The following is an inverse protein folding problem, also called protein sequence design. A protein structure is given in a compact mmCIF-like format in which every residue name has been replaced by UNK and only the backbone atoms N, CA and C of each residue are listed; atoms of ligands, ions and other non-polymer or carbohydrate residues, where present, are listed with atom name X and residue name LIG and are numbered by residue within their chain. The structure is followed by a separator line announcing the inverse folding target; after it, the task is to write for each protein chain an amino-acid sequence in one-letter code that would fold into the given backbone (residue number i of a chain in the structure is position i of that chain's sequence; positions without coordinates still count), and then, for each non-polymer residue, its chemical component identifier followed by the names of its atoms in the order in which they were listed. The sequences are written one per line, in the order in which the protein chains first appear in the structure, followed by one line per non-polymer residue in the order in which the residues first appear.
data_IF_222365336558
#
_entry.id   IF_222365336558
#
_cell.length_a   1.000
_cell.length_b   1.000
_cell.length_c   1.000
_cell.angle_alpha   90.00
_cell.angle_beta   90.00
_cell.angle_gamma   90.00
#
_symmetry.space_group_name_H-M   'P 1'
#
loop_
_entity.id
_entity.type
_entity.pdbx_description
1 polymer ?
#
# COMPACT_ATOMS: atom_id res chain seq x y z
N UNK A 1 -12.04 -22.00 -3.36
CA UNK A 1 -11.62 -21.37 -2.91
C UNK A 1 -12.11 -19.42 -3.68
N UNK A 2 -10.79 -19.51 -4.90
CA UNK A 2 -10.94 -18.35 -5.68
C UNK A 2 -12.37 -18.07 -6.11
N UNK A 3 -13.32 -19.04 -6.54
CA UNK A 3 -14.50 -18.94 -7.24
C UNK A 3 -15.25 -18.35 -6.40
N UNK A 4 -15.30 -18.31 -5.08
CA UNK A 4 -15.78 -17.59 -3.79
C UNK A 4 -15.73 -16.16 -4.25
N UNK A 5 -14.43 -15.87 -4.48
CA UNK A 5 -14.35 -14.54 -4.50
C UNK A 5 -14.55 -13.96 -5.40
N UNK A 6 -14.60 -14.45 -6.97
CA UNK A 6 -15.41 -13.95 -7.88
C UNK A 6 -17.13 -13.58 -8.17
N UNK A 7 -17.58 -13.82 -6.79
CA UNK A 7 -18.78 -12.72 -6.41
C UNK A 7 -18.79 -12.05 -5.46
N UNK A 8 -19.67 -10.74 -5.67
CA UNK A 8 -19.49 -10.09 -4.43
C UNK A 8 -20.50 -10.39 -3.24
N UNK A 9 -20.37 -11.25 -2.42
CA UNK A 9 -20.86 -11.35 -1.34
C UNK A 9 -20.48 -10.86 0.18
N UNK A 10 -21.53 -10.36 0.66
CA UNK A 10 -20.78 -10.13 2.10
C UNK A 10 -20.02 -10.97 2.91
N UNK A 11 -20.26 -12.07 3.01
CA UNK A 11 -19.71 -12.93 3.28
C UNK A 11 -18.09 -13.03 2.96
N UNK A 12 -17.91 -12.54 1.74
CA UNK A 12 -15.97 -12.81 1.19
C UNK A 12 -15.65 -11.94 1.64
N UNK A 13 -16.09 -10.85 2.45
CA UNK A 13 -15.41 -10.06 3.55
C UNK A 13 -14.87 -10.66 4.62
N UNK A 14 -15.66 -11.69 5.70
CA UNK A 14 -15.39 -12.81 6.60
C UNK A 14 -14.60 -13.61 5.97
N UNK A 15 -14.39 -14.28 4.60
CA UNK A 15 -13.80 -15.27 4.12
C UNK A 15 -12.30 -14.40 4.20
N UNK A 16 -12.29 -13.27 4.25
CA UNK A 16 -11.08 -12.39 3.72
C UNK A 16 -10.39 -12.15 4.91
N UNK A 17 -11.18 -12.30 5.89
CA UNK A 17 -10.36 -11.66 7.32
C UNK A 17 -10.19 -13.27 8.12
N UNK A 18 -10.88 -14.44 7.83
CA UNK A 18 -10.50 -15.89 8.38
C UNK A 18 -9.16 -16.05 7.57
N UNK A 19 -9.24 -16.03 6.42
CA UNK A 19 -7.91 -16.45 5.58
C UNK A 19 -6.85 -15.60 6.32
N UNK A 20 -7.11 -14.29 6.30
CA UNK A 20 -5.73 -13.01 6.88
C UNK A 20 -5.35 -13.77 7.98
N UNK A 21 -6.48 -14.04 8.84
CA UNK A 21 -6.05 -15.11 10.10
C UNK A 21 -5.09 -15.82 10.03
N UNK A 22 -5.18 -16.65 9.56
CA UNK A 22 -4.50 -18.17 9.14
C UNK A 22 -3.52 -17.97 8.56
N UNK A 23 -3.13 -17.14 7.58
CA UNK A 23 -2.03 -16.84 6.83
C UNK A 23 -0.98 -16.31 7.53
N UNK A 24 -1.73 -15.44 8.62
CA UNK A 24 -0.75 -14.13 9.37
C UNK A 24 -0.81 -15.21 11.43
N UNK A 25 -0.83 -15.97 11.01
CA UNK A 25 -1.23 -16.89 12.82
C UNK A 25 0.48 -16.70 13.53
N UNK A 26 1.81 -16.83 12.28
CA UNK A 26 2.97 -16.91 13.32
C UNK A 26 3.10 -15.21 13.62
N UNK A 27 2.58 -14.20 13.05
CA UNK A 27 2.76 -12.70 13.35
C UNK A 27 1.77 -12.72 15.12
N UNK A 28 0.99 -13.29 15.23
CA UNK A 28 0.15 -12.83 16.45
C UNK A 28 1.15 -13.96 17.51
N UNK A 29 1.55 -15.02 16.85
CA UNK A 29 2.04 -16.07 17.67
C UNK A 29 3.67 -15.37 18.56
N UNK A 30 4.29 -14.79 17.89
CA UNK A 30 5.52 -14.02 18.01
C UNK A 30 5.50 -12.17 18.60
N UNK A 31 4.46 -11.87 18.31
CA UNK A 31 3.97 -10.82 19.15
C UNK A 31 5.21 -9.67 18.26
N UNK A 32 6.31 -9.61 17.18
CA UNK A 32 6.93 -9.21 16.63
C UNK A 32 6.74 -7.06 17.18
N UNK A 33 7.41 -6.15 18.09
CA UNK A 33 7.18 -4.85 18.04
C UNK A 33 7.30 -4.27 16.73
N UNK A 34 6.60 -2.84 16.64
CA UNK A 34 6.92 -1.94 15.52
C UNK A 34 8.36 -1.95 14.99
N UNK A 35 8.76 -1.96 13.82
CA UNK A 35 9.99 -1.76 12.62
C UNK A 35 9.68 -0.03 13.05
N UNK A 36 11.14 0.50 13.72
CA UNK A 36 11.10 1.80 13.74
C UNK A 36 12.90 1.79 13.16
N UNK A 37 12.83 2.83 13.19
CA UNK A 37 14.59 2.96 11.91
C UNK A 37 14.63 4.53 12.88
N UNK A 38 15.94 4.37 12.93
CA UNK A 38 16.69 6.10 13.45
C UNK A 38 16.13 7.15 12.28
N UNK A 39 16.40 6.75 11.00
CA UNK A 39 15.59 7.94 10.14
C UNK A 39 14.09 7.72 10.11
N UNK A 40 13.62 6.98 10.54
CA UNK A 40 12.00 7.53 11.08
C UNK A 40 11.72 8.61 11.28
N UNK A 41 10.22 9.18 10.78
CA UNK A 41 10.56 10.80 11.61
C UNK A 41 10.20 10.76 13.01
N UNK A 42 10.45 12.07 13.40
CA UNK A 42 9.38 12.10 14.76
C UNK A 42 7.75 11.29 15.07
N UNK A 43 7.38 11.86 14.46
CA UNK A 43 5.93 11.45 14.33
C UNK A 43 5.41 10.19 14.01
N UNK A 44 6.09 9.76 13.75
CA UNK A 44 6.26 8.00 13.56
C UNK A 44 6.54 7.54 14.92
N UNK A 45 7.79 7.90 15.24
CA UNK A 45 8.42 7.56 16.39
C UNK A 45 7.49 7.69 17.83
N UNK A 46 6.62 8.78 17.68
CA UNK A 46 6.04 9.21 18.78
C UNK A 46 4.88 8.91 19.17
N UNK A 47 3.94 8.42 17.52
CA UNK A 47 3.52 7.64 17.45
C UNK A 47 3.30 5.75 18.06
N UNK A 48 4.51 5.43 17.52
CA UNK A 48 4.93 4.15 18.16
C UNK A 48 4.91 3.88 19.71
N UNK A 49 6.05 5.51 20.33
CA UNK A 49 5.76 5.19 21.37
C UNK A 49 4.49 5.27 22.37
N UNK A 50 3.40 6.32 21.94
CA UNK A 50 2.29 6.24 22.62
C UNK A 50 1.85 4.91 22.36
N UNK A 51 1.75 3.95 22.01
CA UNK A 51 1.31 2.26 21.56
C UNK A 51 1.83 1.54 22.82
N UNK A 52 3.67 2.04 22.52
CA UNK A 52 4.66 1.00 24.07
C UNK A 52 3.82 0.86 25.07
N UNK A 53 3.56 1.34 25.82
CA UNK A 53 2.96 1.18 27.57
C UNK A 53 1.81 0.19 27.28
N UNK A 54 0.88 -0.04 26.04
CA UNK A 54 -0.39 -1.10 26.12
C UNK A 54 0.62 -2.20 25.43
N UNK A 55 1.82 -2.28 24.85
CA UNK A 55 2.41 -3.34 24.35
C UNK A 55 3.01 -3.79 24.94
N UNK A 56 3.60 -3.25 26.29
CA UNK A 56 4.17 -4.02 27.15
C UNK A 56 2.93 -5.08 27.60
N UNK A 57 1.92 -4.69 28.59
CA UNK A 57 1.04 -5.51 28.90
C UNK A 57 0.49 -6.43 27.75
N UNK A 58 -0.13 -6.06 26.73
CA UNK A 58 -0.39 -6.85 25.13
C UNK A 58 0.85 -7.03 23.93
N UNK A 59 1.24 -7.39 23.92
CA UNK A 59 2.07 -7.88 22.56
C UNK A 59 1.90 -7.67 21.73
N UNK A 60 0.63 -8.46 21.30
CA UNK A 60 0.49 -8.60 20.07
C UNK A 60 -0.23 -7.75 19.73
N UNK A 61 -1.16 -6.33 20.48
CA UNK A 61 -1.03 -5.12 19.78
C UNK A 61 -0.45 -4.10 18.30
N UNK A 62 0.53 -4.54 18.64
CA UNK A 62 1.31 -3.76 17.01
C UNK A 62 0.85 -4.84 15.87
N UNK A 63 0.71 -6.34 15.78
CA UNK A 63 0.22 -7.11 15.21
C UNK A 63 -1.33 -7.10 14.64
N UNK A 64 -1.94 -6.71 15.75
CA UNK A 64 -3.42 -6.35 15.51
C UNK A 64 -3.89 -4.66 14.52
N UNK A 65 -2.84 -4.34 15.21
CA UNK A 65 -2.53 -2.62 14.43
C UNK A 65 -2.77 -2.95 12.91
N UNK A 66 -1.53 -3.72 12.40
CA UNK A 66 -0.77 -3.88 11.10
C UNK A 66 -1.89 -4.68 10.20
N UNK A 67 -2.37 -6.01 11.04
CA UNK A 67 -3.49 -6.58 10.17
C UNK A 67 -4.62 -5.71 10.14
N UNK A 68 -5.30 -5.06 10.81
CA UNK A 68 -6.10 -4.51 10.92
C UNK A 68 -6.30 -2.96 9.68
N UNK A 69 -4.97 -2.50 9.65
CA UNK A 69 -4.94 -1.86 8.43
C UNK A 69 -4.46 -2.31 7.11
N UNK A 70 -3.86 -3.67 7.13
CA UNK A 70 -4.11 -4.68 6.10
C UNK A 70 -5.70 -5.19 5.48
N UNK A 71 -6.10 -4.96 6.28
CA UNK A 71 -7.52 -5.49 6.22
C UNK A 71 -8.57 -4.63 5.82
N UNK A 72 -8.20 -2.82 6.53
CA UNK A 72 -8.98 -1.87 5.87
C UNK A 72 -8.33 -1.65 4.36
N UNK A 73 -6.96 -1.78 4.22
CA UNK A 73 -6.50 -1.43 2.73
C UNK A 73 -7.11 -2.33 1.62
N UNK A 74 -7.06 -4.05 2.09
CA UNK A 74 -7.78 -4.56 1.07
C UNK A 74 -9.36 -4.29 0.87
N UNK A 75 -10.11 -4.20 1.88
CA UNK A 75 -11.72 -3.53 1.57
C UNK A 75 -11.39 -2.27 0.88
N UNK A 76 -10.97 -1.58 1.30
CA UNK A 76 -10.82 -0.20 0.20
C UNK A 76 -10.60 -0.74 -1.34
N UNK A 77 -9.39 -0.93 -1.29
CA UNK A 77 -8.96 -1.29 -2.64
C UNK A 77 -9.87 -2.46 -3.34
N UNK A 78 -10.81 -3.42 -3.05
CA UNK A 78 -12.11 -3.92 -3.66
C UNK A 78 -12.91 -3.14 -3.73
N UNK A 79 -13.54 -2.44 -2.49
CA UNK A 79 -14.43 -1.21 -2.88
C UNK A 79 -14.56 -0.29 -4.35
N UNK A 80 -13.15 0.23 -4.17
CA UNK A 80 -12.70 1.12 -4.95
C UNK A 80 -13.00 0.34 -6.42
N UNK A 81 -12.17 -0.71 -6.57
CA UNK A 81 -12.47 -1.21 -7.76
C UNK A 81 -13.95 -1.76 -8.19
N UNK A 82 -14.70 -2.14 -7.22
CA UNK A 82 -15.88 -2.42 -7.79
C UNK A 82 -16.71 -1.29 -8.13
N UNK A 83 -16.74 0.07 -7.38
CA UNK A 83 -17.74 1.11 -7.61
C UNK A 83 -16.92 1.61 -8.84
N UNK A 84 -15.72 1.80 -8.82
CA UNK A 84 -15.26 2.52 -10.48
C UNK A 84 -15.56 1.13 -11.54
N UNK A 85 -16.12 -0.03 -11.37
CA UNK A 85 -16.61 -1.18 -12.23
C UNK A 85 -15.26 -1.08 -12.90
N UNK A 86 -13.73 -1.49 -12.73
CA UNK A 86 -12.90 -1.45 -13.36
C UNK A 86 -12.91 -3.29 -13.83
N UNK A 87 -13.79 -3.94 -13.49
CA UNK A 87 -13.67 -5.38 -13.76
C UNK A 87 -15.15 -5.66 -14.05
N UNK A 88 -15.25 -6.48 -14.80
CA UNK A 88 -16.98 -6.80 -15.64
C UNK A 88 -17.80 -7.19 -14.72
N UNK A 89 -17.30 -8.07 -13.49
CA UNK A 89 -18.25 -7.84 -12.67
C UNK A 89 -17.33 -8.21 -10.95
N UNK A 90 -18.37 -7.62 -10.08
CA UNK A 90 -18.12 -7.33 -8.41
C UNK A 90 -17.46 -8.59 -8.13
N UNK A 91 -16.22 -8.10 -7.52
CA UNK A 91 -15.29 -9.38 -6.84
C UNK A 91 -14.67 -9.11 -5.93
N UNK A 92 -14.03 -9.74 -5.03
CA UNK A 92 -12.88 -9.88 -3.62
C UNK A 92 -11.46 -10.24 -4.11
N UNK A 93 -11.25 -10.09 -5.38
CA UNK A 93 -9.88 -10.86 -5.94
C UNK A 93 -8.17 -9.62 -5.77
N UNK A 94 -8.64 -8.35 -5.88
CA UNK A 94 -7.75 -7.34 -4.95
C UNK A 94 -7.39 -7.37 -3.96
N UNK A 95 -8.74 -7.70 -3.48
CA UNK A 95 -8.21 -8.10 -1.50
C UNK A 95 -7.81 -9.02 -1.33
N UNK A 96 -8.11 -10.18 -1.69
CA UNK A 96 -7.47 -11.92 -1.59
C UNK A 96 -5.91 -11.43 -2.26
N UNK A 97 -5.70 -10.91 -2.74
CA UNK A 97 -4.75 -10.68 -3.86
C UNK A 97 -3.37 -9.67 -2.97
N UNK A 98 -4.05 -8.88 -1.88
CA UNK A 98 -3.23 -7.81 -1.52
C UNK A 98 -3.04 -8.91 0.51
N UNK A 99 -4.13 -9.49 0.66
CA UNK A 99 -3.38 -10.29 1.87
C UNK A 99 -2.44 -11.10 1.35
N UNK A 100 -2.65 -11.56 0.40
CA UNK A 100 -1.41 -13.02 0.17
C UNK A 100 -0.26 -12.67 -0.36
N UNK A 101 0.02 -11.31 -0.87
CA UNK A 101 1.26 -10.52 -1.53
C UNK A 101 1.98 -9.80 0.33
N UNK A 102 1.08 -9.19 1.04
CA UNK A 102 1.33 -9.23 1.94
C UNK A 102 1.75 -9.93 3.27
N UNK A 103 1.48 -10.99 2.96
CA UNK A 103 1.42 -12.81 3.91
C UNK A 103 3.14 -13.18 3.23
N UNK A 104 3.94 -12.84 2.64
CA UNK A 104 4.83 -13.48 1.29
C UNK A 104 6.03 -13.32 2.93
N UNK A 105 6.33 -12.06 3.18
CA UNK A 105 7.48 -12.04 3.89
C UNK A 105 7.02 -11.18 5.28
N UNK A 106 7.52 -11.51 6.39
CA UNK A 106 7.31 -10.93 7.96
C UNK A 106 7.64 -9.71 8.05
N UNK A 107 8.18 -9.02 7.38
CA UNK A 107 8.68 -7.47 7.25
C UNK A 107 7.28 -6.61 6.60
N UNK A 108 6.43 -6.94 5.68
CA UNK A 108 5.31 -6.75 5.60
C UNK A 108 4.32 -6.57 6.28
N UNK A 109 4.29 -7.72 7.43
CA UNK A 109 3.06 -8.00 8.24
C UNK A 109 3.94 -7.05 9.84
N UNK A 110 4.31 -6.59 9.61
CA UNK A 110 4.77 -5.25 10.85
C UNK A 110 4.33 -4.01 10.48
N UNK A 111 4.11 -3.65 11.92
CA UNK A 111 3.55 -1.94 12.30
C UNK A 111 5.03 -1.41 11.70
N UNK A 112 4.53 -0.21 10.61
CA UNK A 112 5.98 0.40 10.16
C UNK A 112 5.25 1.65 9.45
N UNK A 113 6.47 2.45 9.54
CA UNK A 113 5.79 3.70 8.86
C UNK A 113 5.08 3.77 7.68
N UNK A 114 5.84 3.17 6.68
CA UNK A 114 5.30 3.00 5.17
C UNK A 114 3.99 2.05 5.00
N UNK A 115 3.52 1.13 5.75
CA UNK A 115 2.47 0.31 6.09
C UNK A 115 1.35 1.51 6.07
N UNK A 116 1.20 2.29 6.89
CA UNK A 116 0.77 3.25 7.46
C UNK A 116 0.72 4.54 6.29
N UNK A 117 1.68 4.99 5.88
CA UNK A 117 1.51 5.56 4.73
C UNK A 117 0.60 5.01 3.37
N UNK A 118 1.07 3.60 3.47
CA UNK A 118 -0.19 2.78 1.80
C UNK A 118 -1.07 2.83 2.15
N UNK A 119 -1.74 3.29 3.31
CA UNK A 119 -3.23 3.26 3.07
C UNK A 119 -3.48 4.97 2.99
N UNK A 120 -2.81 6.05 3.58
CA UNK A 120 -2.65 7.17 2.74
C UNK A 120 -2.74 7.29 1.52
N UNK A 121 -2.01 6.78 0.81
CA UNK A 121 -1.47 6.69 -0.98
C UNK A 121 -3.10 6.11 -1.27
N UNK A 122 -3.49 4.97 -0.64
CA UNK A 122 -4.99 4.79 -1.91
C UNK A 122 -6.13 5.42 -0.72
N UNK A 123 -6.42 6.41 0.17
CA UNK A 123 -6.83 7.32 0.43
C UNK A 123 -6.53 9.03 -0.95
N UNK A 124 -5.70 8.81 -1.05
CA UNK A 124 -5.28 9.87 -1.74
C UNK A 124 -5.76 9.35 -3.59
N UNK A 125 -5.70 8.55 -3.66
CA UNK A 125 -6.04 7.90 -5.30
C UNK A 125 -7.44 7.69 -5.28
N UNK A 126 -8.58 7.49 -4.01
CA UNK A 126 -9.64 7.29 -3.90
C UNK A 126 -10.46 8.76 -4.31
N UNK A 127 -9.37 9.54 -3.77
CA UNK A 127 -10.09 11.43 -3.67
C UNK A 127 -9.75 11.47 -5.05
N UNK A 128 -8.70 11.49 -5.85
CA UNK A 128 -8.26 12.10 -6.97
C UNK A 128 -9.15 11.13 -8.69
N UNK A 129 -9.39 10.05 -7.81
CA UNK A 129 -9.79 9.47 -8.87
C UNK A 129 -11.77 9.47 -8.38
N UNK A 130 -12.27 9.67 -7.83
CA UNK A 130 -13.55 10.17 -7.54
C UNK A 130 -13.88 11.27 -8.47
N UNK A 131 -12.58 12.27 -8.77
CA UNK A 131 -13.16 13.54 -8.83
C UNK A 131 -13.25 13.32 -10.76
N UNK A 132 -13.02 12.11 -11.41
CA UNK A 132 -13.21 12.05 -12.38
C UNK A 132 -14.74 12.14 -12.98
N UNK A 133 -15.59 11.85 -11.71
CA UNK A 133 -17.63 12.08 -12.07
C UNK A 133 -17.94 13.38 -11.91
N UNK A 134 -17.60 14.56 -12.04
CA UNK A 134 -17.83 15.56 -11.71
C UNK A 134 -18.20 16.07 -10.11
N UNK A 135 -17.95 15.67 -9.45
CA UNK A 135 -18.62 15.39 -7.89
C UNK A 135 -17.24 16.16 -6.82
N UNK A 136 -15.74 16.45 -7.28
CA UNK A 136 -14.63 16.59 -6.55
C UNK A 136 -14.58 18.54 -6.72
N UNK A 137 -14.68 19.05 -5.91
CA UNK A 137 -14.58 20.50 -5.36
C UNK A 137 -13.22 20.18 -5.84
N UNK A 138 -12.47 21.79 -5.05
CA UNK A 138 -11.26 21.59 -4.95
C UNK A 138 -10.43 21.88 -3.72
N UNK A 139 -11.36 21.63 -2.89
CA UNK A 139 -11.31 21.18 -1.34
C UNK A 139 -10.65 19.44 -1.27
N UNK A 140 -11.08 18.48 -2.12
CA UNK A 140 -10.70 17.42 -2.28
C UNK A 140 -9.52 17.35 -3.09
N UNK A 141 -9.32 18.04 -3.96
CA UNK A 141 -7.92 17.85 -4.29
C UNK A 141 -6.88 18.89 -3.40
N UNK A 142 -7.16 19.72 -2.27
CA UNK A 142 -6.44 19.99 -1.28
C UNK A 142 -6.30 19.25 -0.04
N UNK A 143 -7.25 17.78 0.26
CA UNK A 143 -7.38 17.34 1.70
C UNK A 143 -6.45 16.05 0.47
N UNK A 144 -5.90 15.70 -0.55
CA UNK A 144 -5.11 14.70 -1.16
C UNK A 144 -4.18 15.31 -1.02
N UNK A 145 -3.64 16.59 -1.24
CA UNK A 145 -2.01 17.16 -0.52
C UNK A 145 -2.00 17.27 0.70
N UNK A 146 -3.42 17.46 1.38
CA UNK A 146 -2.93 17.53 2.93
C UNK A 146 -2.51 15.80 3.56
N UNK A 147 -3.33 15.24 3.03
CA UNK A 147 -2.98 13.84 3.19
C UNK A 147 -1.78 13.36 3.15
N UNK A 148 -1.28 13.86 1.83
CA UNK A 148 0.16 13.86 1.58
C UNK A 148 0.98 14.17 2.09
N UNK A 149 1.06 16.05 2.75
CA UNK A 149 1.63 16.27 3.70
C UNK A 149 1.57 15.40 5.38
N UNK A 150 0.71 15.13 6.19
CA UNK A 150 0.59 13.88 6.97
C UNK A 150 1.35 12.87 6.40
N UNK A 151 1.78 12.22 5.49
CA UNK A 151 1.87 11.15 5.12
C UNK A 151 3.47 11.22 4.80
N UNK A 152 4.13 12.55 4.35
CA UNK A 152 5.74 12.88 4.84
C UNK A 152 6.07 13.38 6.02
N UNK A 153 4.86 13.94 7.08
CA UNK A 153 5.40 13.85 8.29
C UNK A 153 5.35 12.43 9.09
N UNK A 154 4.64 11.29 8.71
CA UNK A 154 4.74 9.91 9.29
C UNK A 154 6.32 9.29 8.77
N UNK A 155 6.47 9.15 7.22
CA UNK A 155 7.81 8.94 6.65
C UNK A 155 8.22 9.98 5.78
N UNK A 156 9.05 10.69 5.35
CA UNK A 156 9.15 11.43 4.47
C UNK A 156 9.43 11.42 3.00
N UNK A 157 9.65 10.06 2.56
CA UNK A 157 10.45 9.73 1.48
C UNK A 157 8.84 9.51 0.42
N UNK A 158 7.62 9.64 1.16
CA UNK A 158 6.44 9.83 0.73
C UNK A 158 6.33 11.26 -0.23
N UNK A 159 6.81 11.92 0.44
CA UNK A 159 6.51 13.31 -0.22
C UNK A 159 7.02 13.13 -2.00
N UNK A 160 7.64 12.04 -2.31
CA UNK A 160 8.17 11.86 -3.50
C UNK A 160 6.84 11.47 -4.61
N UNK A 161 5.72 11.07 -3.64
CA UNK A 161 4.26 10.33 -4.08
C UNK A 161 3.45 11.55 -5.05
N UNK A 162 3.95 13.28 -4.26
CA UNK A 162 3.56 14.42 -5.40
C UNK A 162 3.64 14.64 -6.69
N UNK A 163 5.02 13.75 -7.37
CA UNK A 163 4.62 13.35 -8.97
C UNK A 163 3.88 12.34 -9.52
N UNK A 164 3.42 11.76 -8.39
CA UNK A 164 2.19 10.95 -9.01
C UNK A 164 1.05 11.58 -8.93
N UNK A 165 0.49 12.47 -8.04
CA UNK A 165 -0.43 13.40 -7.74
C UNK A 165 -0.68 14.01 -8.96
N UNK A 166 0.90 14.33 -8.91
CA UNK A 166 0.34 15.46 -10.56
C UNK A 166 0.08 14.30 -12.01
N UNK A 167 0.79 13.21 -12.25
CA UNK A 167 0.38 12.53 -13.18
C UNK A 167 -1.28 12.12 -12.79
N UNK A 168 -1.95 12.09 -12.22
CA UNK A 168 -2.82 11.38 -11.52
C UNK A 168 -3.62 12.52 -12.23
N UNK A 169 -3.99 13.93 -11.57
CA UNK A 169 -4.13 15.10 -12.36
C UNK A 169 -4.24 15.41 -13.15
N UNK A 170 -3.19 15.07 -14.50
CA UNK A 170 -3.09 15.53 -15.67
C UNK A 170 -3.83 14.41 -16.65
N UNK A 171 -4.22 12.82 -15.40
CA UNK A 171 -4.82 11.96 -16.88
C UNK A 171 -6.06 12.37 -16.86
N UNK A 172 -6.35 12.68 -15.57
CA UNK A 172 -8.28 12.36 -15.55
C UNK A 172 -8.74 13.89 -15.52
N UNK A 173 -7.76 15.30 -15.54
CA UNK A 173 -8.36 16.37 -15.84
C UNK A 173 -7.64 16.99 -16.77
N UNK A 174 -8.23 18.10 -16.97
CA UNK A 174 -7.26 19.06 -18.15
C UNK A 174 -6.46 19.56 -17.31
N UNK A 175 -5.06 20.12 -17.72
CA UNK A 175 -4.25 21.24 -16.69
C UNK A 175 -4.78 22.65 -16.37
N UNK A 176 -5.03 22.85 -15.26
CA UNK A 176 -5.21 24.07 -14.24
C UNK A 176 -4.24 24.14 -13.08
N UNK A 177 -3.54 25.51 -13.40
CA UNK A 177 -2.13 25.59 -12.76
C UNK A 177 -3.12 25.95 -11.17
N UNK A 178 -4.01 26.16 -11.10
CA UNK A 178 -4.63 26.38 -10.20
C UNK A 178 -4.90 25.18 -8.98
N UNK A 179 -5.15 24.36 -9.45
CA UNK A 179 -5.51 22.82 -8.88
C UNK A 179 -4.16 22.27 -8.29
N UNK A 180 -2.71 22.39 -9.11
CA UNK A 180 -1.53 22.11 -8.87
C UNK A 180 -1.05 22.71 -7.68
N UNK A 181 -1.27 24.19 -7.44
CA UNK A 181 -0.75 24.83 -6.61
C UNK A 181 -1.78 24.60 -5.05
N UNK A 182 -3.17 24.40 -5.36
CA UNK A 182 -3.85 24.12 -4.16
C UNK A 182 -3.33 22.28 -3.55
N UNK A 183 -2.80 21.39 -4.37
CA UNK A 183 -1.93 20.48 -4.20
C UNK A 183 -0.75 21.04 -3.02
N UNK A 184 0.09 21.85 -3.48
CA UNK A 184 1.11 22.21 -3.15
C UNK A 184 0.73 22.68 -1.36
N UNK A 185 -0.45 23.74 -1.47
CA UNK A 185 -0.92 24.22 -0.35
C UNK A 185 -1.39 23.38 1.00
N UNK A 186 -1.73 22.44 0.51
CA UNK A 186 -2.24 21.64 1.16
C UNK A 186 -1.16 20.05 1.46
N UNK A 187 -0.29 20.20 1.04
CA UNK A 187 1.49 19.22 1.29
C UNK A 187 1.98 20.27 2.42
N UNK A 188 2.42 21.38 2.18
CA UNK A 188 2.83 22.32 3.38
C UNK A 188 1.60 22.36 4.45
N UNK A 189 0.66 22.53 4.42
CA UNK A 189 -0.11 22.76 5.37
C UNK A 189 0.47 21.64 6.98
N UNK A 190 0.38 20.78 7.19
CA UNK A 190 0.69 19.29 7.91
C UNK A 190 2.28 19.96 8.50
N UNK A 191 3.00 20.64 7.65
CA UNK A 191 4.18 21.13 8.56
C UNK A 191 4.34 22.48 8.77
N UNK A 192 3.68 23.35 7.94
CA UNK A 192 3.19 24.60 8.84
C UNK A 192 2.95 24.32 10.26
N UNK A 193 1.66 23.65 10.54
CA UNK A 193 1.21 23.76 11.55
C UNK A 193 1.88 22.51 12.56
N UNK A 194 2.91 21.71 12.30
CA UNK A 194 4.28 21.28 13.29
C UNK A 194 5.15 22.18 13.64
N UNK A 195 5.27 22.83 12.25
CA UNK A 195 6.92 24.39 12.79
C UNK A 195 6.16 24.93 14.00
N UNK A 196 5.02 25.62 13.75
CA UNK A 196 4.23 26.45 15.23
C UNK A 196 4.19 25.40 15.79
N UNK A 197 3.85 24.37 16.35
CA UNK A 197 3.75 23.59 17.62
C UNK A 197 5.86 23.92 18.02
N UNK A 198 6.09 23.38 17.48
CA UNK A 198 8.03 23.04 17.83
C UNK A 198 8.05 24.70 17.96
N UNK A 199 8.05 25.30 17.60
CA UNK A 199 8.08 27.02 18.08
C UNK A 199 7.72 27.07 19.13
N UNK A 200 6.31 26.85 19.42
CA UNK A 200 5.70 27.50 20.96
C UNK A 200 6.53 26.36 22.03
N UNK A 201 6.86 25.43 21.57
CA UNK A 201 7.35 24.21 22.52
C UNK A 201 9.10 24.13 22.90
N UNK A 202 9.47 25.21 22.04
CA UNK A 202 10.92 25.37 22.41
C UNK A 202 11.56 24.67 21.85
N UNK A 203 11.60 23.68 20.96
CA UNK A 203 12.25 22.28 20.11
C UNK A 203 12.24 22.49 19.06
N UNK A 204 11.85 24.03 18.27
CA UNK A 204 12.32 24.17 17.11
C UNK A 204 13.79 23.97 16.04
N UNK A 205 14.10 22.17 15.88
CA UNK A 205 15.49 22.03 15.77
C UNK A 205 15.19 21.76 14.58
N UNK A 206 16.36 21.72 13.78
CA UNK A 206 16.19 21.71 11.74
C UNK A 206 15.83 20.18 11.47
N UNK A 207 16.47 19.26 12.32
CA UNK A 207 16.74 17.67 12.04
C UNK A 207 15.17 17.32 11.85
N UNK A 208 13.83 17.65 12.45
CA UNK A 208 12.47 17.30 12.36
C UNK A 208 12.00 16.89 10.74
N UNK A 209 12.63 17.93 10.39
CA UNK A 209 12.33 18.14 8.60
C UNK A 209 12.67 17.67 7.67
N UNK A 210 14.21 17.21 7.69
CA UNK A 210 14.70 16.59 6.36
C UNK A 210 15.35 15.39 7.15
N UNK A 211 15.55 14.64 7.80
CA UNK A 211 16.01 13.92 8.25
C UNK A 211 15.14 12.65 7.18
N UNK A 212 15.55 11.61 7.10
CA UNK A 212 15.28 10.61 5.94
C UNK A 212 15.31 10.62 4.78
N UNK A 213 16.19 11.57 4.04
CA UNK A 213 16.12 11.56 2.51
C UNK A 213 17.51 10.68 2.10
N UNK A 214 18.03 9.60 2.61
CA UNK A 214 19.27 8.85 2.24
C UNK A 214 18.60 7.91 1.56
N UNK A 215 19.60 7.89 0.25
CA UNK A 215 19.91 6.90 -0.94
C UNK A 215 21.04 6.34 -0.74
N UNK A 216 20.66 4.97 -0.05
CA UNK A 216 21.17 3.68 0.33
C UNK A 216 20.92 2.52 -0.03
N UNK A 217 22.08 1.75 -1.66
CA UNK A 217 21.86 0.58 -1.73
C UNK A 217 22.63 -0.50 -0.71
N UNK A 218 21.76 -0.59 0.39
CA UNK A 218 22.28 -1.80 0.98
C UNK A 218 22.14 -2.99 0.67
N UNK A 219 22.81 -3.56 0.90
CA UNK A 219 23.49 -4.91 0.31
C UNK A 219 22.52 -6.20 1.46
N UNK A 220 21.30 -6.47 1.40
CA UNK A 220 20.96 -7.83 2.43
C UNK A 220 21.23 -9.11 1.61
N UNK A 221 21.61 -10.05 2.34
CA UNK A 221 21.99 -11.74 1.68
C UNK A 221 20.65 -11.84 1.28
N UNK A 222 20.69 -12.17 -0.04
CA UNK A 222 19.28 -12.31 -1.37
C UNK A 222 19.34 -13.96 -0.63
N UNK A 223 18.87 -14.61 -0.08
CA UNK A 223 17.94 -15.89 0.16
C UNK A 223 17.17 -16.67 -0.98
N UNK A 224 17.65 -18.21 -1.22
CA UNK A 224 16.19 -18.61 -1.77
C UNK A 224 15.14 -18.00 -2.13
N UNK A 225 14.71 -17.73 -0.60
CA UNK A 225 13.52 -17.73 -0.03
C UNK A 225 13.07 -16.02 -0.29
N UNK A 226 13.52 -15.72 -0.86
CA UNK A 226 13.39 -13.63 -1.55
C UNK A 226 13.00 -13.67 -2.62
N UNK A 227 13.71 -14.80 -3.20
CA UNK A 227 13.90 -15.01 -4.81
C UNK A 227 12.72 -15.79 -5.19
N UNK A 228 11.94 -16.68 -3.98
CA UNK A 228 11.13 -17.10 -4.45
C UNK A 228 9.56 -16.17 -4.28
N UNK A 229 9.97 -15.52 -2.90
CA UNK A 229 8.39 -14.47 -2.54
C UNK A 229 8.58 -13.30 -4.06
N UNK A 230 10.13 -12.69 -4.18
CA UNK A 230 9.83 -12.09 -5.83
C UNK A 230 9.06 -12.69 -6.97
N UNK A 231 9.58 -13.60 -7.57
CA UNK A 231 8.64 -15.04 -7.77
C UNK A 231 6.78 -14.74 -7.84
N UNK A 232 6.82 -14.82 -6.70
CA UNK A 232 5.14 -15.11 -6.91
C UNK A 232 4.75 -13.90 -6.75
N UNK A 233 5.25 -12.67 -6.36
CA UNK A 233 5.24 -11.10 -6.90
C UNK A 233 4.73 -10.76 -7.91
N UNK A 234 5.79 -11.08 -9.05
CA UNK A 234 6.34 -10.68 -10.41
C UNK A 234 5.10 -11.26 -11.11
N UNK A 235 5.14 -12.63 -11.29
CA UNK A 235 4.30 -13.81 -12.51
C UNK A 235 3.34 -13.47 -12.55
N UNK A 236 2.50 -12.89 -10.94
CA UNK A 236 1.01 -12.95 -11.55
C UNK A 236 0.77 -11.28 -11.50
N UNK A 237 1.80 -10.53 -11.38
CA UNK A 237 1.71 -9.04 -11.46
C UNK A 237 2.03 -8.83 -13.20
N UNK A 238 3.22 -9.93 -14.04
CA UNK A 238 2.77 -9.52 -15.44
C UNK A 238 2.13 -10.04 -16.18
N UNK A 239 1.47 -11.37 -15.68
CA UNK A 239 0.25 -11.72 -16.17
C UNK A 239 -1.14 -10.95 -15.99
N UNK A 240 -1.10 -9.87 -14.55
CA UNK A 240 -2.15 -9.02 -14.61
C UNK A 240 -2.07 -7.58 -15.81
N UNK A 241 -0.32 -7.18 -15.94
CA UNK A 241 -0.01 -6.40 -16.98
C UNK A 241 -0.53 -6.80 -18.60
N UNK A 242 0.04 -7.92 -18.49
CA UNK A 242 -0.14 -8.79 -19.71
C UNK A 242 -1.92 -8.61 -20.14
N UNK A 243 -2.54 -9.20 -19.75
CA UNK A 243 -3.75 -9.16 -19.68
C UNK A 243 -4.50 -7.84 -19.78
N UNK A 244 -4.61 -6.77 -19.02
CA UNK A 244 -4.87 -5.80 -19.16
C UNK A 244 -4.27 -4.77 -20.40
N UNK A 245 -3.62 -5.16 -20.80
CA UNK A 245 -2.36 -4.04 -22.15
C UNK A 245 -3.48 -5.35 -23.50
N UNK A 246 -3.91 -6.77 -23.35
CA UNK A 246 -4.07 -7.25 -24.23
C UNK A 246 -6.08 -6.83 -24.63
N UNK A 247 -6.28 -6.46 -23.56
CA UNK A 247 -7.48 -6.33 -23.23
C UNK A 247 -7.93 -4.27 -23.09
N UNK A 248 -6.68 -3.52 -23.10
CA UNK A 248 -6.98 -2.46 -23.21
C UNK A 248 -7.93 -1.49 -24.36
N UNK A 249 -7.88 -2.00 -25.50
CA UNK A 249 -8.77 -1.75 -26.49
C UNK A 249 -10.22 -1.86 -26.17
N UNK A 250 -10.55 -2.16 -25.57
CA UNK A 250 -11.97 -2.79 -25.61
C UNK A 250 -12.66 -2.26 -23.75
N UNK A 251 -11.80 -1.61 -23.24
CA UNK A 251 -12.05 -1.44 -21.77
C UNK A 251 -12.84 0.47 -22.26
N UNK A 252 -13.39 1.11 -21.33
CA UNK A 252 -14.00 2.48 -21.27
C UNK A 252 -13.47 3.41 -20.99
N UNK A 253 -13.01 3.99 -21.38
CA UNK A 253 -11.35 5.78 -21.15
C UNK A 253 -11.05 5.60 -19.46
N UNK A 254 -12.42 5.57 -18.48
CA UNK A 254 -12.11 5.92 -17.30
C UNK A 254 -11.55 4.89 -16.61
N UNK A 255 -11.56 3.24 -17.19
CA UNK A 255 -10.92 2.14 -16.44
C UNK A 255 -9.59 2.35 -17.27
N UNK A 256 -9.34 2.13 -18.05
CA UNK A 256 -8.35 2.25 -18.86
C UNK A 256 -7.02 3.44 -18.21
N UNK A 257 -7.70 4.76 -17.98
CA UNK A 257 -7.10 5.82 -17.30
C UNK A 257 -6.88 5.20 -15.50
N UNK A 258 -7.44 4.29 -14.98
CA UNK A 258 -7.59 3.69 -13.79
C UNK A 258 -6.26 3.01 -13.63
N UNK A 259 -6.11 1.87 -14.68
CA UNK A 259 -4.84 1.15 -14.98
C UNK A 259 -3.78 1.65 -14.95
N UNK A 260 -3.56 2.86 -15.60
CA UNK A 260 -2.26 3.41 -16.14
C UNK A 260 -2.23 4.39 -14.99
N UNK A 261 -2.93 4.54 -13.99
CA UNK A 261 -2.33 5.23 -12.76
C UNK A 261 -2.44 4.11 -11.66
N UNK A 262 -2.75 2.84 -11.39
CA UNK A 262 -1.92 2.23 -11.09
C UNK A 262 -0.87 1.57 -11.34
N UNK A 263 -0.53 1.57 -12.78
CA UNK A 263 0.37 1.41 -13.38
C UNK A 263 1.78 2.05 -12.91
N UNK A 264 1.62 3.44 -12.66
CA UNK A 264 2.30 4.78 -12.35
C UNK A 264 2.37 4.97 -10.91
N UNK A 265 1.35 4.39 -10.16
CA UNK A 265 1.41 4.50 -8.74
C UNK A 265 2.62 3.30 -8.66
N UNK A 266 3.00 1.98 -9.05
CA UNK A 266 3.96 1.00 -8.83
C UNK A 266 5.23 1.73 -9.36
N UNK A 267 5.30 2.36 -10.25
CA UNK A 267 6.44 2.77 -10.77
C UNK A 267 7.02 4.01 -9.58
N UNK A 268 5.90 5.02 -9.07
CA UNK A 268 6.57 5.64 -8.14
C UNK A 268 7.11 5.37 -6.84
N UNK A 269 6.27 4.26 -6.17
CA UNK A 269 6.33 3.02 -5.44
C UNK A 269 8.41 2.87 -5.81
N UNK A 270 8.26 2.21 -6.39
CA UNK A 270 9.46 1.29 -6.83
C UNK A 270 10.79 2.48 -6.38
N UNK A 271 10.18 3.79 -7.10
CA UNK A 271 11.44 4.59 -6.84
C UNK A 271 11.58 5.31 -5.07
N UNK A 272 10.01 5.27 -4.57
CA UNK A 272 10.38 5.44 -3.02
C UNK A 272 11.34 3.99 -2.32
N UNK A 273 10.77 3.29 -2.48
CA UNK A 273 11.45 2.01 -1.45
C UNK A 273 12.62 1.69 -1.69
N UNK A 274 13.39 2.36 -2.61
CA UNK A 274 14.96 2.53 -2.58
C UNK A 274 15.67 4.28 -2.32
N UNK A 275 14.48 4.93 -1.40
CA UNK A 275 14.77 5.96 -0.58
C UNK A 275 14.73 5.57 0.79
N UNK A 276 15.77 5.85 1.82
CA UNK A 276 15.62 5.88 3.33
C UNK A 276 15.78 4.74 3.65
N UNK A 277 16.30 3.51 2.99
CA UNK A 277 16.42 1.80 3.05
C UNK A 277 17.35 1.90 4.54
N UNK A 278 16.25 1.96 5.25
CA UNK A 278 17.08 1.13 6.79
C UNK A 278 17.28 -0.13 7.16
N UNK A 279 17.25 -0.99 7.59
CA UNK A 279 17.86 -2.25 7.98
C UNK A 279 16.71 -3.47 7.51
N UNK A 280 15.73 -3.05 6.22
CA UNK A 280 14.73 -4.05 6.01
C UNK A 280 14.06 -3.38 5.08
N UNK A 281 12.91 -4.36 4.39
CA UNK A 281 12.69 -4.30 2.99
C UNK A 281 10.88 -3.90 3.25
N UNK A 282 11.43 -3.73 4.27
CA UNK A 282 9.33 -2.99 4.60
C UNK A 282 8.52 -1.75 3.76
N UNK A 283 9.80 -0.92 3.06
CA UNK A 283 9.22 0.20 2.33
C UNK A 283 8.47 -0.82 1.13
N UNK A 284 8.80 -1.85 0.90
CA UNK A 284 8.38 -2.34 -0.49
C UNK A 284 6.77 -3.04 -0.67
N UNK A 285 6.42 -2.77 0.88
CA UNK A 285 4.54 -2.80 1.13
C UNK A 285 4.45 -1.81 0.37
N UNK A 286 4.46 -0.65 0.14
CA UNK A 286 3.79 0.80 -0.57
C UNK A 286 3.66 0.06 -2.23
N UNK A 287 4.42 -0.50 -2.53
CA UNK A 287 4.34 -1.69 -4.29
C UNK A 287 3.11 -2.29 -4.07
N UNK A 288 3.08 -3.29 -2.73
CA UNK A 288 2.14 -4.01 -2.88
C UNK A 288 0.49 -4.06 -3.46
N UNK A 289 0.76 -2.62 -2.72
CA UNK A 289 -1.00 -2.34 -2.87
C UNK A 289 -1.56 -2.08 -4.79
N UNK A 290 -0.72 -0.96 -5.39
CA UNK A 290 -0.81 -1.69 -7.00
C UNK A 290 -0.87 -2.70 -7.77
N UNK A 291 0.22 -3.56 -7.14
CA UNK A 291 0.36 -4.93 -7.34
C UNK A 291 -0.90 -6.16 -6.93
N UNK A 292 -1.25 -5.58 -5.93
CA UNK A 292 -2.14 -6.25 -5.78
C UNK A 292 -3.38 -6.35 -6.82
N UNK A 293 -3.82 -5.03 -6.56
CA UNK A 293 -4.82 -4.47 -7.49
C UNK A 293 -4.70 -5.43 -9.21
N UNK A 294 -4.04 -5.17 -9.68
CA UNK A 294 -3.19 -5.60 -11.13
C UNK A 294 -3.12 -7.18 -11.50
N UNK A 295 -2.81 -7.71 -9.75
CA UNK A 295 -2.95 -9.30 -9.75
C UNK A 295 -4.43 -9.66 -9.47
N UNK A 296 -4.99 -9.10 -8.76
CA UNK A 296 -6.62 -9.66 -8.80
C UNK A 296 -6.98 -9.23 -10.16
N UNK A 297 -6.97 -8.24 -10.60
CA UNK A 297 -6.78 -8.28 -12.74
C UNK A 297 -6.89 -9.23 -13.12
N UNK A 298 -5.66 -9.71 -13.18
CA UNK A 298 -4.81 -11.11 -14.04
C UNK A 298 -5.53 -12.11 -13.03
N UNK A 299 -5.96 -12.22 -12.04
CA UNK A 299 -6.90 -13.78 -12.21
C UNK A 299 -8.12 -13.46 -12.05
N UNK A 300 -8.37 -12.04 -12.47
CA UNK A 300 -10.01 -12.73 -13.20
C UNK A 300 -10.06 -12.42 -14.49
N UNK A 301 -9.09 -11.72 -15.50
CA UNK A 301 -8.69 -12.30 -17.31
C UNK A 301 -8.09 -12.94 -17.28
N UNK A 302 -7.76 -14.11 -16.85
CA UNK A 302 -7.17 -15.06 -17.00
C UNK A 302 -8.08 -16.13 -18.04
N UNK A 303 -7.66 -16.49 -19.33
CA UNK A 303 -8.05 -17.57 -20.41
C UNK A 303 -7.96 -18.96 -19.74
N UNK A 304 -7.21 -19.40 -18.92
CA UNK A 304 -6.52 -20.60 -18.33
C UNK A 304 -6.85 -20.78 -17.39
N UNK A 305 -8.11 -21.19 -16.38
CA UNK A 305 -8.70 -21.30 -15.57
C UNK A 305 -7.73 -21.79 -14.23
N UNK A 306 -6.34 -22.52 -14.44
CA UNK A 306 -5.90 -23.49 -14.07
C UNK A 306 -4.83 -22.12 -13.91
N UNK A 307 -4.43 -20.91 -13.99
CA UNK A 307 -3.57 -20.34 -13.43
C UNK A 307 -3.66 -19.74 -12.57
N UNK A 308 -4.79 -18.98 -12.22
CA UNK A 308 -5.17 -18.21 -10.81
C UNK A 308 -5.19 -18.94 -9.93
N UNK A 309 -5.42 -21.22 -10.21
CA UNK A 309 -5.72 -21.95 -9.10
C UNK A 309 -4.25 -21.97 -8.54
N UNK A 310 -3.50 -22.43 -9.41
CA UNK A 310 -1.58 -22.81 -9.49
C UNK A 310 -1.65 -21.15 -8.55
N UNK A 311 -1.59 -20.31 -8.76
CA UNK A 311 -0.78 -19.23 -8.59
C UNK A 311 -1.10 -18.49 -6.54
N UNK A 312 -2.33 -18.76 -6.66
CA UNK A 312 -2.65 -18.68 -5.34
C UNK A 312 -2.03 -20.04 -4.46
N UNK A 313 -2.55 -21.38 -4.45
CA UNK A 313 -2.16 -22.19 -3.89
C UNK A 313 -0.26 -22.06 -3.60
N UNK A 314 0.42 -21.88 -5.09
CA UNK A 314 1.59 -22.06 -4.60
C UNK A 314 2.03 -21.05 -3.38
N UNK A 315 1.28 -19.62 -3.85
CA UNK A 315 1.51 -18.67 -2.70
C UNK A 315 1.02 -19.13 -1.15
N UNK A 316 -0.12 -19.57 -1.21
CA UNK A 316 -0.50 -20.12 -0.12
C UNK A 316 0.70 -21.21 0.76
N UNK A 317 0.97 -22.24 -0.08
CA UNK A 317 1.94 -22.99 0.52
C UNK A 317 3.42 -22.77 0.57
N UNK A 318 3.87 -21.86 -0.17
CA UNK A 318 4.72 -20.69 0.18
C UNK A 318 4.89 -20.31 1.43
N UNK A 319 3.77 -19.56 1.69
CA UNK A 319 3.35 -18.57 3.11
C UNK A 319 3.59 -20.01 4.12
N UNK A 320 3.01 -20.41 4.34
CA UNK A 320 2.89 -21.83 5.11
C UNK A 320 4.24 -22.36 5.64
N UNK A 321 5.11 -22.91 4.19
CA UNK A 321 6.28 -23.61 4.43
C UNK A 321 7.51 -22.41 5.01
N UNK A 322 7.40 -21.75 4.49
CA UNK A 322 8.61 -20.14 4.93
C UNK A 322 8.33 -19.90 6.65
N UNK A 323 6.83 -19.85 6.95
CA UNK A 323 6.93 -19.92 8.48
C UNK A 323 7.44 -20.70 9.46
N UNK A 324 7.27 -22.27 8.69
CA UNK A 324 7.43 -23.78 9.53
C UNK A 324 9.32 -23.40 9.38
N UNK A 325 10.39 -23.07 7.96
CA UNK A 325 11.21 -23.97 7.85
C UNK A 325 12.06 -22.70 7.60
N UNK A 326 11.85 -21.43 6.94
CA UNK A 326 12.58 -20.37 7.49
C UNK A 326 12.86 -19.58 8.64
N UNK A 327 13.85 -19.21 8.61
CA UNK A 327 14.57 -18.63 9.44
C UNK A 327 13.97 -16.64 9.36
N UNK A 328 13.23 -16.86 8.58
CA UNK A 328 13.02 -15.17 8.14
C UNK A 328 11.50 -14.89 9.07
N UNK A 329 10.45 -16.12 9.44
CA UNK A 329 9.62 -15.39 10.62
C UNK A 329 9.78 -15.41 11.76
#
# INVERSE_FOLDING_TARGET
MIGVFRQKNPGNFFMLFLIGVLLKLSVFFKAAPAIIKETDSFTYQAFAGFLEPIAVFFPVVYALFAFGLMLLQAYLLTVFINNNRLMAKANFLPGIAYILTTSLLPDFNRLSSPLIVSTLFLLIFIILFSAHNDKTTRGDIYNAGLILGLAGLLFPPALIFIVWIYIALATLRPFKLNEWVVVLIGVVTPYYFLAIFLYLADQLHQNYFFNGFTLALRYEKFTAWHAGMLFLILMPLLAGVYYMQAKSGRMLIHVRKAWNLFLSYAAICMVITFVNVGSGIENWVLFLLPAAAIHGYGYYAAELKLYPWIAFWLSVIFIVTSQIFSGLW
#
